data_IF_356469543396
#
_entry.id   IF_356469543396
#
_cell.length_a   1.000
_cell.length_b   1.000
_cell.length_c   1.000
_cell.angle_alpha   90.00
_cell.angle_beta   90.00
_cell.angle_gamma   90.00
#
_symmetry.space_group_name_H-M   'P 1'
#
loop_
_entity.id
_entity.type
_entity.pdbx_description
1 polymer ?
#
# COMPACT_ATOMS: atom_id res chain seq x y z
N UNK A 1 -37.92 -59.82 16.89
CA UNK A 1 -36.60 -59.07 15.72
C UNK A 1 -36.59 -57.93 14.98
N UNK A 2 -36.95 -57.02 15.67
CA UNK A 2 -36.93 -55.36 14.81
C UNK A 2 -36.73 -54.44 15.61
N UNK A 3 -36.11 -54.37 16.47
CA UNK A 3 -35.51 -53.01 17.41
C UNK A 3 -34.33 -52.79 17.70
N UNK A 4 -33.44 -53.12 17.51
CA UNK A 4 -32.37 -53.27 17.53
C UNK A 4 -31.29 -52.53 16.34
N UNK A 5 -31.91 -52.04 15.15
CA UNK A 5 -31.48 -51.81 13.91
C UNK A 5 -31.48 -50.49 13.71
N UNK A 6 -32.35 -49.55 14.38
CA UNK A 6 -32.81 -48.12 14.32
C UNK A 6 -31.38 -47.33 15.21
N UNK A 7 -30.73 -47.98 16.09
CA UNK A 7 -29.83 -46.94 17.22
C UNK A 7 -28.08 -47.13 16.72
N UNK A 8 -27.98 -48.14 15.65
CA UNK A 8 -26.52 -47.99 15.12
C UNK A 8 -26.46 -47.08 13.64
N UNK A 9 -27.53 -46.58 13.18
CA UNK A 9 -27.50 -45.96 12.18
C UNK A 9 -27.16 -44.41 12.55
N UNK A 10 -28.24 -44.10 14.15
CA UNK A 10 -27.81 -42.84 14.13
C UNK A 10 -26.44 -42.57 15.23
N UNK A 11 -26.06 -43.56 15.92
CA UNK A 11 -24.33 -43.84 16.17
C UNK A 11 -23.43 -43.50 15.27
N UNK A 12 -23.72 -44.10 14.24
CA UNK A 12 -22.63 -43.83 13.02
C UNK A 12 -22.97 -42.56 12.55
N UNK A 13 -24.00 -42.15 12.44
CA UNK A 13 -24.18 -40.55 11.67
C UNK A 13 -23.94 -39.70 12.78
N UNK A 14 -23.62 -39.75 14.16
CA UNK A 14 -23.03 -38.67 14.85
C UNK A 14 -21.22 -39.13 14.75
N UNK A 15 -20.66 -40.16 14.70
CA UNK A 15 -19.49 -40.17 14.80
C UNK A 15 -18.90 -39.67 13.63
N UNK A 16 -19.89 -40.01 11.95
CA UNK A 16 -19.21 -39.29 11.08
C UNK A 16 -19.45 -37.57 11.15
N UNK A 17 -20.35 -37.14 11.60
CA UNK A 17 -20.97 -35.62 12.00
C UNK A 17 -19.06 -35.68 12.87
N UNK A 18 -18.85 -36.10 13.87
CA UNK A 18 -17.88 -35.60 14.35
C UNK A 18 -16.38 -35.69 13.82
N UNK A 19 -16.36 -36.91 13.11
CA UNK A 19 -14.68 -37.20 12.19
C UNK A 19 -15.15 -35.89 10.96
N UNK A 20 -16.31 -35.28 10.45
CA UNK A 20 -16.19 -34.09 9.79
C UNK A 20 -16.09 -32.89 10.47
N UNK A 21 -16.76 -32.82 11.70
CA UNK A 21 -16.13 -31.26 12.89
C UNK A 21 -14.89 -31.02 13.50
N UNK A 22 -14.29 -32.49 13.52
CA UNK A 22 -12.94 -32.22 14.34
C UNK A 22 -11.99 -31.72 13.68
N UNK A 23 -12.06 -31.89 12.09
CA UNK A 23 -10.83 -30.93 11.37
C UNK A 23 -11.38 -29.68 11.55
N UNK A 24 -12.48 -29.21 11.75
CA UNK A 24 -12.85 -27.56 11.49
C UNK A 24 -12.28 -26.80 12.78
N UNK A 25 -12.30 -27.83 13.75
CA UNK A 25 -11.71 -27.14 15.03
C UNK A 25 -9.95 -27.11 15.37
N UNK A 26 -9.67 -25.61 15.32
CA UNK A 26 -8.07 -25.49 15.75
C UNK A 26 -7.98 -25.85 17.07
N UNK A 27 -6.91 -26.84 16.93
CA UNK A 27 -6.03 -27.22 17.78
C UNK A 27 -5.35 -26.64 18.88
N UNK A 28 -5.75 -25.96 20.39
CA UNK A 28 -4.92 -25.19 21.33
C UNK A 28 -3.58 -25.71 21.46
N UNK A 29 -2.92 -24.85 21.48
CA UNK A 29 -1.37 -24.81 22.26
C UNK A 29 -1.29 -25.13 23.89
N UNK A 30 -0.54 -25.65 24.19
CA UNK A 30 -0.36 -25.78 25.86
C UNK A 30 -0.16 -23.83 25.99
N UNK A 31 -0.40 -23.14 26.81
CA UNK A 31 -0.05 -22.24 27.68
C UNK A 31 1.10 -21.63 27.43
N UNK A 32 1.64 -20.57 26.80
CA UNK A 32 2.62 -19.85 27.00
C UNK A 32 2.80 -18.64 28.05
N UNK A 33 3.82 -18.49 29.08
CA UNK A 33 3.79 -17.38 29.41
C UNK A 33 4.84 -16.52 28.80
N UNK A 34 4.12 -15.28 28.58
CA UNK A 34 4.57 -13.98 28.37
C UNK A 34 4.89 -12.72 29.40
N UNK A 35 5.49 -11.81 29.39
CA UNK A 35 5.81 -10.70 30.34
C UNK A 35 4.39 -9.80 30.36
N UNK A 36 2.98 -9.81 29.55
CA UNK A 36 1.92 -9.56 29.74
C UNK A 36 0.52 -10.26 30.45
N UNK A 37 1.35 -11.73 30.58
CA UNK A 37 0.50 -13.01 31.13
C UNK A 37 0.71 -14.30 30.48
N UNK A 38 -0.33 -15.07 30.43
CA UNK A 38 -0.35 -16.11 29.63
C UNK A 38 -1.00 -16.01 28.24
N UNK A 39 -0.72 -16.77 27.23
CA UNK A 39 -1.28 -16.74 25.66
C UNK A 39 -1.52 -18.02 25.66
N UNK A 40 -2.47 -18.98 24.69
CA UNK A 40 -2.42 -19.74 23.81
C UNK A 40 -3.16 -19.38 22.45
N UNK A 41 -2.34 -20.10 21.10
CA UNK A 41 -2.50 -20.38 20.22
C UNK A 41 -3.17 -21.30 19.48
N UNK A 42 -3.19 -21.21 18.19
CA UNK A 42 -3.43 -22.80 17.29
C UNK A 42 -2.70 -23.49 16.78
N UNK A 43 -2.57 -24.48 16.96
CA UNK A 43 -1.79 -25.23 15.72
C UNK A 43 -2.39 -24.84 13.73
N UNK A 44 -1.48 -24.43 13.48
CA UNK A 44 -1.59 -24.79 11.93
C UNK A 44 -2.42 -25.90 11.24
N UNK A 45 -3.54 -26.07 10.47
CA UNK A 45 -3.68 -27.07 9.53
C UNK A 45 -3.60 -27.95 9.72
N UNK A 46 -2.22 -27.82 8.89
CA UNK A 46 -1.64 -28.85 8.51
C UNK A 46 -0.31 -29.30 9.49
N UNK A 47 -0.11 -29.13 10.78
CA UNK A 47 0.45 -28.86 12.48
C UNK A 47 1.90 -28.83 11.94
N UNK A 48 2.16 -27.69 11.00
CA UNK A 48 3.62 -27.40 10.82
C UNK A 48 3.83 -26.40 11.59
N UNK A 49 3.46 -25.27 12.12
CA UNK A 49 3.90 -24.45 12.85
C UNK A 49 2.73 -23.91 13.67
N UNK A 50 3.31 -23.30 15.57
CA UNK A 50 2.37 -22.57 15.94
C UNK A 50 2.38 -21.42 15.77
N UNK A 51 0.82 -21.04 15.58
CA UNK A 51 0.14 -19.63 15.31
C UNK A 51 0.21 -18.65 16.79
N UNK A 52 0.38 -17.62 16.85
CA UNK A 52 -0.62 -16.70 18.08
C UNK A 52 -0.82 -15.36 17.28
N UNK A 53 -1.66 -15.21 17.21
CA UNK A 53 -2.40 -14.03 16.34
C UNK A 53 -2.85 -13.29 17.69
N UNK A 54 -2.81 -11.50 17.35
CA UNK A 54 -3.50 -10.76 17.71
C UNK A 54 -2.85 -10.67 19.49
N UNK A 55 -2.07 -10.75 19.38
CA UNK A 55 -1.47 -10.35 20.87
C UNK A 55 -0.91 -9.39 21.20
N UNK A 56 -1.50 -8.29 22.04
CA UNK A 56 -0.89 -6.93 22.37
C UNK A 56 0.39 -6.74 23.02
N UNK A 57 1.43 -6.35 22.04
CA UNK A 57 3.05 -6.57 22.68
C UNK A 57 3.42 -4.87 22.65
N UNK A 58 2.13 -3.64 22.63
CA UNK A 58 2.57 -2.24 23.30
C UNK A 58 1.35 -1.52 22.78
N UNK A 59 1.59 -0.70 23.55
CA UNK A 59 0.47 0.25 24.03
C UNK A 59 0.70 2.09 23.26
N UNK A 60 0.16 2.54 22.46
CA UNK A 60 0.78 3.85 21.76
C UNK A 60 -0.75 4.49 21.69
N UNK A 61 -0.51 5.73 22.59
CA UNK A 61 -1.18 6.99 22.43
C UNK A 61 -1.06 7.54 21.32
N UNK A 62 0.47 7.78 20.85
CA UNK A 62 0.74 9.14 19.80
C UNK A 62 1.75 7.79 18.88
N UNK A 63 1.39 8.46 17.41
CA UNK A 63 2.66 7.66 16.55
C UNK A 63 3.61 8.07 17.19
N UNK A 64 4.77 7.25 16.40
CA UNK A 64 6.09 7.71 16.82
C UNK A 64 6.87 8.08 18.17
N UNK A 65 6.20 7.71 19.31
CA UNK A 65 6.84 7.95 20.07
C UNK A 65 7.25 6.43 21.08
N UNK A 66 7.96 6.45 22.07
CA UNK A 66 8.25 5.20 22.94
C UNK A 66 6.84 4.62 23.33
N UNK A 67 6.73 3.34 23.04
CA UNK A 67 5.60 2.29 23.46
C UNK A 67 5.52 2.48 24.99
N UNK A 68 4.59 2.62 25.45
CA UNK A 68 4.15 2.18 26.66
C UNK A 68 4.74 1.06 27.15
N UNK A 69 4.42 0.30 27.96
CA UNK A 69 4.65 -0.81 28.51
C UNK A 69 3.87 -1.97 27.87
N UNK A 70 3.83 -3.10 27.65
CA UNK A 70 2.49 -3.86 27.15
C UNK A 70 1.60 -3.83 27.81
N UNK A 71 0.64 -4.44 27.46
CA UNK A 71 -0.60 -4.47 28.33
C UNK A 71 -0.75 -5.54 28.87
N UNK A 72 -1.06 -6.34 30.27
CA UNK A 72 -0.91 -7.41 31.26
C UNK A 72 -2.42 -7.94 31.12
N UNK A 73 -2.84 -8.83 31.06
CA UNK A 73 -4.11 -9.29 31.14
C UNK A 73 -4.28 -10.71 32.04
N UNK A 74 -5.66 -10.73 33.00
CA UNK A 74 -5.60 -12.02 33.67
C UNK A 74 -6.25 -12.91 32.82
N UNK A 75 -5.75 -14.28 33.34
CA UNK A 75 -6.18 -15.40 32.61
C UNK A 75 -4.97 -15.86 31.42
N UNK A 76 -5.78 -16.72 30.90
CA UNK A 76 -4.61 -16.91 29.71
C UNK A 76 -5.84 -16.59 28.26
N UNK A 77 -4.51 -15.76 27.56
CA UNK A 77 -5.24 -15.04 26.64
C UNK A 77 -5.42 -15.67 24.91
N UNK A 78 -6.68 -15.38 24.59
CA UNK A 78 -6.94 -16.31 23.27
C UNK A 78 -5.91 -15.57 21.94
N UNK A 79 -4.80 -16.09 21.74
CA UNK A 79 -4.08 -15.53 20.53
C UNK A 79 -4.30 -16.19 19.11
N UNK A 80 -5.69 -15.74 19.24
CA UNK A 80 -6.52 -16.83 17.67
C UNK A 80 -6.70 -15.49 16.72
N UNK A 81 -6.90 -14.35 16.92
CA UNK A 81 -7.71 -13.30 16.34
C UNK A 81 -6.75 -12.57 15.29
N UNK A 82 -7.47 -13.13 14.08
CA UNK A 82 -6.20 -12.15 12.68
C UNK A 82 -7.20 -11.03 12.30
N UNK A 83 -7.96 -10.52 13.20
CA UNK A 83 -8.58 -9.68 12.53
C UNK A 83 -8.49 -8.46 13.24
N UNK A 84 -7.43 -8.13 13.87
CA UNK A 84 -6.76 -7.14 14.77
C UNK A 84 -6.17 -6.26 13.75
N UNK A 85 -6.49 -5.15 13.40
CA UNK A 85 -6.81 -4.20 11.93
C UNK A 85 -6.55 -2.72 13.01
N UNK A 86 -5.40 -2.21 12.93
CA UNK A 86 -5.24 -0.85 13.21
C UNK A 86 -5.57 0.15 12.30
N UNK A 87 -6.96 0.67 12.63
CA UNK A 87 -7.15 1.78 11.27
C UNK A 87 -6.77 2.65 11.80
N UNK A 88 -5.25 2.98 10.94
CA UNK A 88 -5.24 4.60 10.93
C UNK A 88 -5.65 5.92 10.31
N UNK A 89 -6.18 5.83 11.20
CA UNK A 89 -6.78 7.35 10.68
C UNK A 89 -5.95 8.22 10.32
N UNK A 90 -5.77 8.42 8.84
CA UNK A 90 -5.33 9.46 8.28
C UNK A 90 -5.90 10.98 8.13
N UNK A 91 -5.81 11.47 9.24
CA UNK A 91 -6.77 12.79 9.78
C UNK A 91 -5.53 14.01 9.21
N UNK A 92 -5.31 14.05 8.13
CA UNK A 92 -4.03 14.87 7.62
C UNK A 92 -4.26 16.14 6.79
N UNK A 93 -5.60 16.71 6.80
CA UNK A 93 -5.74 17.51 6.72
C UNK A 93 -6.10 18.70 7.21
N UNK A 94 -6.38 18.39 8.94
CA UNK A 94 -5.97 18.87 9.67
C UNK A 94 -4.38 19.01 10.80
N UNK A 95 -3.56 18.77 9.78
CA UNK A 95 -2.33 18.51 10.13
C UNK A 95 -2.37 18.26 11.68
N UNK A 96 -3.08 17.00 12.15
CA UNK A 96 -3.17 16.25 13.24
C UNK A 96 -2.58 15.01 13.15
N UNK A 97 -1.53 15.05 13.70
CA UNK A 97 -0.39 13.67 13.17
C UNK A 97 1.49 14.45 13.69
N UNK A 98 1.29 13.49 14.44
CA UNK A 98 3.01 13.70 15.04
C UNK A 98 3.55 14.75 13.91
N UNK A 99 4.81 15.54 14.70
CA UNK A 99 5.71 16.58 13.73
C UNK A 99 7.10 16.24 13.78
N UNK A 100 7.65 15.12 13.31
CA UNK A 100 8.53 15.13 12.98
C UNK A 100 9.40 15.29 11.42
N UNK A 101 10.75 15.14 11.17
CA UNK A 101 10.99 15.29 9.97
C UNK A 101 10.64 14.01 9.02
N UNK A 102 10.79 13.97 7.60
CA UNK A 102 9.77 13.32 6.90
C UNK A 102 10.76 13.37 5.96
N UNK A 103 11.45 11.67 5.30
CA UNK A 103 11.74 11.50 3.90
C UNK A 103 10.45 10.74 3.40
N UNK A 104 10.67 11.41 2.37
CA UNK A 104 8.93 10.83 1.07
C UNK A 104 9.68 11.01 -0.59
N UNK A 105 9.50 10.01 -1.04
CA UNK A 105 9.82 9.51 -2.05
C UNK A 105 8.94 8.71 -2.90
N UNK A 106 9.22 8.35 -4.71
CA UNK A 106 8.77 7.22 -5.35
C UNK A 106 9.63 7.32 -6.61
N UNK A 107 9.49 6.02 -7.44
CA UNK A 107 10.07 5.83 -8.31
C UNK A 107 9.57 6.00 -9.60
N UNK A 108 10.60 6.26 -10.56
CA UNK A 108 10.44 7.21 -12.07
C UNK A 108 8.93 6.54 -12.90
N UNK A 109 8.94 5.19 -12.52
CA UNK A 109 8.32 4.43 -13.75
C UNK A 109 7.17 2.96 -12.62
N UNK A 110 6.78 3.49 -11.60
CA UNK A 110 5.99 2.78 -10.42
C UNK A 110 5.21 1.73 -11.29
N UNK A 111 4.70 2.22 -12.18
CA UNK A 111 3.52 2.12 -13.15
C UNK A 111 3.61 0.28 -13.70
N UNK A 112 5.53 0.11 -13.87
CA UNK A 112 5.94 -1.60 -14.38
C UNK A 112 4.83 -2.59 -13.85
N UNK A 113 5.23 -2.50 -12.41
CA UNK A 113 4.89 -3.48 -11.13
C UNK A 113 3.15 -3.85 -11.21
N UNK A 114 2.28 -2.40 -11.34
CA UNK A 114 1.37 -2.84 -11.77
C UNK A 114 0.27 -3.15 -12.96
N UNK A 115 1.35 -3.01 -14.03
CA UNK A 115 0.72 -3.32 -15.54
C UNK A 115 0.93 -5.00 -15.50
N UNK A 116 2.62 -5.12 -15.17
CA UNK A 116 3.13 -6.44 -15.38
C UNK A 116 2.23 -7.43 -14.72
N UNK A 117 1.12 -7.23 -13.73
CA UNK A 117 0.49 -7.86 -13.16
C UNK A 117 -0.90 -8.29 -13.48
N UNK A 118 -1.44 -7.36 -14.41
CA UNK A 118 -2.40 -7.44 -15.26
C UNK A 118 -2.40 -9.01 -16.48
N UNK A 119 -3.35 -9.36 -16.49
CA UNK A 119 -3.91 -10.61 -17.21
C UNK A 119 -4.38 -10.09 -18.32
N UNK A 120 -4.23 -10.62 -19.58
CA UNK A 120 -5.19 -10.55 -21.01
C UNK A 120 -6.56 -10.41 -20.78
N UNK A 121 -7.22 -10.72 -19.90
CA UNK A 121 -8.96 -10.32 -19.66
C UNK A 121 -9.10 -8.73 -18.88
N UNK A 122 -8.11 -8.68 -18.40
CA UNK A 122 -8.24 -7.48 -17.54
C UNK A 122 -7.39 -5.79 -18.81
N UNK A 123 -6.78 -6.41 -19.55
CA UNK A 123 -6.03 -5.50 -20.37
C UNK A 123 -7.11 -5.29 -21.62
N UNK A 124 -7.73 -6.57 -22.01
CA UNK A 124 -8.90 -6.44 -22.76
C UNK A 124 -10.41 -5.41 -23.02
N UNK A 125 -10.29 -5.55 -21.46
CA UNK A 125 -11.88 -4.56 -20.91
C UNK A 125 -11.55 -3.47 -19.75
N UNK A 126 -10.11 -3.27 -19.95
CA UNK A 126 -9.95 -2.08 -19.35
C UNK A 126 -10.14 -0.67 -19.68
N UNK A 127 -10.36 0.09 -18.92
CA UNK A 127 -11.04 1.45 -19.82
C UNK A 127 -10.61 2.69 -19.39
N UNK A 128 -10.17 3.89 -19.51
CA UNK A 128 -10.16 5.19 -18.80
C UNK A 128 -11.03 5.16 -17.64
N UNK A 129 -12.43 5.32 -18.20
CA UNK A 129 -14.19 5.54 -17.47
C UNK A 129 -13.65 4.79 -16.02
N UNK A 130 -13.76 3.26 -15.69
CA UNK A 130 -13.33 2.19 -15.12
C UNK A 130 -12.27 2.56 -14.26
N UNK A 131 -11.00 2.84 -14.69
CA UNK A 131 -9.94 2.82 -14.19
C UNK A 131 -9.68 4.38 -13.20
N UNK A 132 -10.13 5.71 -13.45
CA UNK A 132 -10.59 6.57 -12.70
C UNK A 132 -10.39 6.29 -10.83
N UNK A 133 -9.67 6.57 -10.13
CA UNK A 133 -10.00 6.49 -8.69
C UNK A 133 -11.18 6.51 -7.79
N UNK A 134 -11.19 5.47 -7.22
CA UNK A 134 -12.41 5.96 -6.69
C UNK A 134 -13.04 6.80 -5.26
N UNK A 135 -12.12 7.52 -5.25
CA UNK A 135 -11.76 8.62 -3.87
C UNK A 135 -12.20 10.09 -4.92
N UNK A 136 -12.42 9.90 -6.53
CA UNK A 136 -13.02 11.17 -7.48
C UNK A 136 -14.81 10.77 -7.34
N UNK A 137 -15.39 11.98 -7.26
CA UNK A 137 -16.53 12.13 -7.28
C UNK A 137 -17.31 12.83 -8.10
N UNK A 138 -17.80 12.68 -9.21
CA UNK A 138 -17.93 13.17 -10.24
C UNK A 138 -19.29 13.72 -10.25
N UNK A 139 -19.81 15.18 -10.39
CA UNK A 139 -21.14 15.85 -10.52
C UNK A 139 -22.12 14.84 -11.34
N UNK A 140 -21.85 14.50 -13.04
CA UNK A 140 -22.08 14.07 -13.90
C UNK A 140 -21.40 13.29 -14.65
N UNK A 141 -22.37 12.15 -15.28
CA UNK A 141 -21.80 11.10 -15.96
C UNK A 141 -20.70 11.80 -17.34
N UNK A 142 -21.25 12.81 -17.59
CA UNK A 142 -20.48 13.87 -18.98
C UNK A 142 -18.92 14.29 -18.34
N UNK A 143 -18.69 14.66 -17.18
CA UNK A 143 -17.69 15.28 -16.57
C UNK A 143 -17.01 13.55 -16.78
N UNK A 144 -17.50 12.65 -15.72
CA UNK A 144 -16.24 11.50 -15.51
C UNK A 144 -15.84 11.38 -17.22
N UNK A 145 -16.88 10.60 -18.02
CA UNK A 145 -16.23 10.35 -20.05
C UNK A 145 -15.14 11.66 -20.11
N UNK A 146 -15.29 12.95 -19.59
CA UNK A 146 -14.25 13.79 -20.45
C UNK A 146 -13.08 13.54 -19.86
N UNK A 147 -13.36 13.85 -18.89
CA UNK A 147 -11.77 13.30 -17.55
C UNK A 147 -11.56 11.63 -18.14
N UNK A 148 -11.85 10.92 -18.60
CA UNK A 148 -11.81 9.66 -18.70
C UNK A 148 -11.10 10.09 -20.14
N UNK A 149 -11.68 10.63 -21.21
CA UNK A 149 -10.66 10.53 -22.69
C UNK A 149 -9.88 12.13 -22.16
N UNK A 150 -9.73 12.43 -21.90
CA UNK A 150 -8.31 13.49 -21.72
C UNK A 150 -7.31 12.58 -21.19
N UNK A 151 -7.36 12.12 -20.17
CA UNK A 151 -6.41 10.83 -19.32
C UNK A 151 -6.20 10.09 -20.55
N UNK A 152 -7.16 9.18 -21.15
CA UNK A 152 -6.88 8.42 -22.39
C UNK A 152 -6.16 9.10 -23.47
N UNK A 153 -5.71 10.44 -23.49
CA UNK A 153 -5.40 11.13 -25.07
C UNK A 153 -4.29 11.81 -24.75
N UNK A 154 -3.73 11.81 -23.09
CA UNK A 154 -2.60 12.23 -22.49
C UNK A 154 -1.71 10.79 -22.70
N UNK A 155 -2.27 9.60 -22.42
CA UNK A 155 -1.37 8.54 -21.45
C UNK A 155 -1.62 7.44 -23.17
N UNK A 156 -2.29 7.29 -23.69
CA UNK A 156 -2.39 6.06 -24.88
C UNK A 156 -2.90 6.76 -26.30
N UNK A 157 -2.80 8.21 -26.49
CA UNK A 157 -3.10 8.75 -27.57
C UNK A 157 -4.61 8.32 -27.99
N UNK A 158 -5.08 8.23 -27.30
CA UNK A 158 -6.46 7.62 -28.13
C UNK A 158 -6.50 5.63 -28.28
N UNK A 159 -5.29 5.52 -28.68
CA UNK A 159 -4.78 4.34 -28.92
C UNK A 159 -5.25 2.74 -27.85
N UNK A 160 -5.72 1.67 -28.40
CA UNK A 160 -6.27 0.84 -27.37
C UNK A 160 -5.10 0.06 -26.59
N UNK A 161 -5.37 -0.25 -25.46
CA UNK A 161 -4.37 -0.93 -24.92
C UNK A 161 -4.52 -2.14 -25.42
N UNK A 162 -3.11 -2.78 -25.37
CA UNK A 162 -3.08 -4.06 -25.81
C UNK A 162 -1.60 -4.78 -24.59
N UNK A 163 -1.14 -5.41 -25.32
CA UNK A 163 -0.46 -6.44 -25.03
C UNK A 163 1.21 -6.39 -25.17
N UNK A 164 0.97 -5.33 -25.94
CA UNK A 164 2.50 -5.10 -27.10
C UNK A 164 3.22 -4.47 -25.77
N UNK A 165 4.85 -4.31 -25.82
CA UNK A 165 5.22 -3.89 -24.55
C UNK A 165 4.91 -1.84 -25.09
N UNK A 166 5.26 -1.55 -25.66
CA UNK A 166 5.38 0.02 -25.87
C UNK A 166 3.42 -0.12 -25.59
N UNK A 167 2.44 -0.39 -25.60
CA UNK A 167 1.39 -0.27 -25.14
C UNK A 167 1.05 -0.24 -23.82
N UNK A 168 1.57 -1.54 -23.21
CA UNK A 168 1.81 -1.69 -21.65
C UNK A 168 2.99 -0.48 -21.26
N UNK A 169 3.78 0.27 -21.71
CA UNK A 169 4.30 1.24 -21.05
C UNK A 169 3.77 2.23 -20.62
N UNK A 170 2.93 2.59 -22.50
CA UNK A 170 1.81 3.74 -22.17
C UNK A 170 1.14 3.89 -20.94
N UNK A 171 0.37 2.71 -20.52
CA UNK A 171 -0.50 2.39 -19.71
C UNK A 171 0.33 2.36 -17.93
N UNK A 172 1.41 1.75 -18.46
CA UNK A 172 2.19 1.47 -16.71
C UNK A 172 1.90 3.41 -16.36
N UNK A 173 2.27 4.44 -16.79
CA UNK A 173 2.74 5.23 -16.68
C UNK A 173 1.14 6.42 -16.00
N UNK A 174 -0.27 5.88 -16.80
CA UNK A 174 -1.42 6.43 -15.79
C UNK A 174 -1.47 5.29 -14.58
N UNK A 175 -1.18 4.10 -14.54
CA UNK A 175 -1.05 3.22 -13.45
C UNK A 175 -0.56 3.87 -11.98
N UNK A 176 1.14 4.20 -12.62
CA UNK A 176 1.88 4.36 -11.08
C UNK A 176 1.44 5.76 -11.04
N UNK A 177 0.78 6.84 -12.12
CA UNK A 177 0.64 8.28 -11.48
C UNK A 177 -0.19 8.05 -10.40
N UNK A 178 -1.42 7.50 -11.21
CA UNK A 178 -2.77 7.65 -10.20
C UNK A 178 -2.70 6.84 -9.03
N UNK A 179 -1.99 5.65 -8.86
CA UNK A 179 -1.40 4.85 -7.74
C UNK A 179 -0.26 5.36 -6.74
N UNK A 180 0.83 6.07 -7.12
CA UNK A 180 1.51 6.14 -6.37
C UNK A 180 2.05 7.57 -6.27
N UNK A 181 2.45 7.91 -7.78
CA UNK A 181 3.37 9.31 -7.77
C UNK A 181 2.43 10.23 -7.11
N UNK A 182 1.08 10.45 -8.06
CA UNK A 182 -0.17 11.95 -7.53
C UNK A 182 0.10 11.76 -6.28
N UNK A 183 -0.98 10.14 -5.36
CA UNK A 183 -0.43 10.79 -4.10
C UNK A 183 0.60 11.09 -3.21
N UNK A 184 1.72 10.28 -3.53
CA UNK A 184 2.97 10.25 -3.07
C UNK A 184 3.27 12.20 -3.29
N UNK A 185 3.01 13.10 -4.43
CA UNK A 185 3.28 14.51 -4.56
C UNK A 185 2.44 15.41 -3.29
N UNK A 186 1.31 15.01 -3.62
CA UNK A 186 -0.21 15.31 -3.13
C UNK A 186 0.12 15.01 -1.36
N UNK A 187 0.51 14.39 -0.94
CA UNK A 187 1.01 13.84 0.45
C UNK A 187 2.06 15.00 1.16
N UNK A 188 2.95 14.56 0.14
CA UNK A 188 4.23 15.35 1.04
C UNK A 188 3.97 17.52 0.52
N UNK A 189 3.04 17.83 -0.40
CA UNK A 189 2.52 19.20 -0.14
C UNK A 189 1.48 18.91 0.78
N UNK A 190 0.85 18.37 1.15
CA UNK A 190 0.29 18.62 2.55
C UNK A 190 0.87 18.76 3.42
N UNK A 191 2.47 18.05 3.38
CA UNK A 191 3.27 18.08 4.75
C UNK A 191 4.46 19.36 4.41
N UNK A 192 4.19 19.94 3.79
CA UNK A 192 4.98 21.00 3.50
C UNK A 192 3.73 22.14 3.83
N UNK A 193 2.53 22.35 4.21
CA UNK A 193 1.75 22.91 4.12
C UNK A 193 1.64 22.88 5.87
N UNK A 194 1.49 21.86 6.14
CA UNK A 194 0.98 21.73 7.92
C UNK A 194 2.20 21.18 8.54
N UNK A 195 3.31 20.56 8.53
CA UNK A 195 4.33 20.06 9.13
C UNK A 195 5.24 20.78 9.73
N UNK A 196 5.41 21.54 9.72
CA UNK A 196 6.27 23.28 10.15
C UNK A 196 7.96 22.04 10.78
N UNK A 197 8.33 20.88 9.77
CA UNK A 197 9.55 20.07 10.10
C UNK A 197 10.22 20.13 8.66
N UNK A 198 11.42 19.85 8.28
CA UNK A 198 12.16 19.51 7.58
C UNK A 198 11.19 17.91 6.41
N UNK A 199 10.87 18.38 5.39
CA UNK A 199 10.62 17.05 4.50
C UNK A 199 11.47 17.27 3.31
N UNK A 200 12.10 15.85 3.03
CA UNK A 200 13.22 15.47 2.12
C UNK A 200 12.10 14.82 1.25
N UNK A 201 12.46 15.31 -0.21
CA UNK A 201 11.47 14.35 -1.46
C UNK A 201 12.80 13.67 -1.86
N UNK A 202 12.69 12.23 -2.61
CA UNK A 202 13.47 11.69 -3.40
C UNK A 202 12.64 11.40 -5.07
N UNK A 203 13.32 11.28 -6.21
CA UNK A 203 13.01 10.29 -7.22
C UNK A 203 14.05 9.56 -6.96
N UNK A 204 13.20 7.66 -7.14
CA UNK A 204 14.42 6.96 -7.79
C UNK A 204 14.02 6.59 -9.04
N UNK A 205 15.54 7.00 -9.90
CA UNK A 205 15.55 6.26 -11.18
C UNK A 205 16.62 5.30 -11.89
N UNK A 206 17.11 5.42 -10.98
CA UNK A 206 18.49 4.39 -11.22
C UNK A 206 18.43 3.02 -12.47
N UNK A 207 18.46 3.25 -13.43
CA UNK A 207 18.59 1.94 -13.87
C UNK A 207 19.57 0.94 -14.29
N UNK A 208 19.51 -0.04 -13.20
CA UNK A 208 21.21 -0.92 -13.33
C UNK A 208 20.19 -2.38 -13.05
N UNK A 209 21.29 -3.21 -12.92
CA UNK A 209 21.13 -4.65 -12.77
C UNK A 209 20.22 -5.42 -11.63
N UNK A 210 20.11 -4.47 -10.28
CA UNK A 210 19.22 -4.36 -9.20
C UNK A 210 17.78 -4.09 -9.19
N UNK A 211 17.29 -3.77 -10.57
CA UNK A 211 16.36 -3.74 -10.97
C UNK A 211 15.29 -4.64 -11.20
N UNK A 212 15.25 -5.54 -10.09
CA UNK A 212 14.69 -7.13 -10.14
C UNK A 212 13.24 -7.02 -10.47
N UNK A 213 12.76 -5.93 -10.06
CA UNK A 213 10.96 -6.66 -9.51
C UNK A 213 11.02 -5.84 -11.16
N UNK A 214 11.27 -4.99 -12.20
CA UNK A 214 10.71 -4.61 -13.36
C UNK A 214 11.13 -5.84 -14.32
N UNK A 215 12.26 -6.55 -13.87
CA UNK A 215 12.39 -7.83 -14.72
C UNK A 215 11.89 -9.07 -14.44
N UNK A 216 11.27 -9.39 -13.21
CA UNK A 216 10.24 -10.03 -13.10
C UNK A 216 8.90 -10.10 -13.50
N UNK A 217 8.46 -8.43 -13.31
CA UNK A 217 6.95 -8.37 -14.38
C UNK A 217 7.08 -8.20 -16.13
N UNK A 218 8.04 -8.27 -16.42
CA UNK A 218 7.65 -8.69 -17.74
C UNK A 218 8.28 -6.97 -18.38
N UNK A 219 8.78 -6.12 -17.69
CA UNK A 219 9.78 -4.64 -18.12
C UNK A 219 11.42 -5.10 -18.41
N UNK A 220 11.55 -5.98 -18.31
CA UNK A 220 13.26 -6.34 -18.87
C UNK A 220 13.47 -5.32 -20.17
N UNK A 221 14.91 -4.70 -19.74
CA UNK A 221 15.15 -3.70 -20.95
C UNK A 221 13.92 -2.57 -20.79
N UNK A 222 13.07 -2.33 -20.05
CA UNK A 222 12.61 -1.37 -20.38
C UNK A 222 13.50 0.18 -19.40
N UNK A 223 13.40 1.21 -19.56
CA UNK A 223 14.20 2.51 -19.00
C UNK A 223 13.91 2.80 -17.69
N UNK A 224 14.01 2.89 -16.52
CA UNK A 224 14.34 3.23 -15.41
C UNK A 224 14.04 2.25 -14.35
N UNK A 225 12.78 2.60 -13.06
CA UNK A 225 13.16 1.85 -11.68
C UNK A 225 11.29 1.60 -11.62
N UNK A 226 10.92 0.67 -11.50
CA UNK A 226 9.56 0.49 -10.86
C UNK A 226 9.33 0.14 -9.32
N UNK A 227 7.82 0.39 -8.79
CA UNK A 227 8.03 -0.11 -7.13
C UNK A 227 8.71 -1.13 -6.77
N UNK A 228 9.34 -0.79 -5.83
CA UNK A 228 10.36 -2.01 -5.04
C UNK A 228 11.40 -2.31 -5.25
N UNK A 229 12.00 -1.63 -6.72
CA UNK A 229 13.10 -1.66 -7.44
C UNK A 229 14.61 -1.27 -6.04
N UNK A 230 13.93 0.34 -6.22
CA UNK A 230 14.91 0.97 -5.28
C UNK A 230 15.56 -0.20 -3.66
N UNK A 231 14.69 -1.03 -3.41
CA UNK A 231 14.74 -1.58 -1.83
C UNK A 231 15.75 -2.57 -2.67
N UNK A 232 16.13 -2.81 -3.72
CA UNK A 232 17.73 -3.61 -3.48
C UNK A 232 18.83 -2.33 -3.91
N UNK A 233 18.79 -1.64 -3.80
CA UNK A 233 19.83 -0.81 -3.77
C UNK A 233 20.10 -0.71 -2.14
N UNK A 234 19.52 -0.37 -1.46
CA UNK A 234 19.26 -0.21 0.14
C UNK A 234 20.16 -1.25 0.57
N UNK A 235 21.25 -0.40 1.44
CA UNK A 235 22.32 -1.28 1.86
C UNK A 235 21.87 -0.48 3.31
N UNK A 236 21.07 -1.66 4.54
CA UNK A 236 21.18 -0.56 5.75
C UNK A 236 22.50 -0.85 6.63
N UNK A 237 23.61 -1.34 6.28
CA UNK A 237 24.80 -0.73 7.04
C UNK A 237 26.13 -0.50 5.61
N UNK A 238 25.72 0.71 4.95
CA UNK A 238 26.69 1.24 4.25
C UNK A 238 28.29 1.69 4.98
N UNK A 239 29.39 1.10 4.50
CA UNK A 239 30.18 1.55 4.58
C UNK A 239 30.41 3.01 4.50
N UNK A 240 31.05 3.66 5.97
CA UNK A 240 31.33 5.40 5.86
C UNK A 240 31.79 5.56 4.36
N UNK A 241 30.85 6.66 3.90
CA UNK A 241 31.49 7.49 2.70
C UNK A 241 31.50 8.47 2.81
N UNK A 242 32.41 9.22 2.57
CA UNK A 242 32.86 11.02 2.45
C UNK A 242 31.56 11.60 1.83
N UNK A 243 31.22 10.79 0.76
CA UNK A 243 30.50 11.75 0.21
C UNK A 243 29.03 12.02 0.84
N UNK A 244 28.81 12.74 1.17
CA UNK A 244 27.24 13.42 1.79
C UNK A 244 26.85 13.84 0.73
N UNK A 245 25.89 13.83 -0.22
CA UNK A 245 24.85 14.59 -1.12
C UNK A 245 24.53 15.60 -0.30
N UNK A 246 24.51 17.24 -1.01
CA UNK A 246 23.81 17.92 -0.21
C UNK A 246 22.62 18.06 -0.35
N UNK A 247 21.67 17.62 0.26
CA UNK A 247 20.14 17.27 0.25
C UNK A 247 19.58 18.45 1.18
N UNK A 248 18.63 19.27 0.40
CA UNK A 248 18.35 20.20 0.84
C UNK A 248 16.66 20.26 1.05
N UNK A 249 16.17 20.36 2.25
CA UNK A 249 14.30 20.07 2.24
C UNK A 249 13.82 21.00 1.28
N UNK A 250 12.78 19.88 0.80
CA UNK A 250 11.69 20.53 -0.24
C UNK A 250 11.10 21.92 0.45
N UNK A 251 10.76 23.46 -0.11
CA UNK A 251 9.83 24.40 -0.19
C UNK A 251 8.59 24.52 -0.60
N UNK A 252 8.02 25.00 -0.11
CA UNK A 252 6.37 25.23 -0.35
C UNK A 252 6.05 25.43 -2.00
N UNK A 253 7.26 27.10 -2.03
CA UNK A 253 7.23 27.90 -3.27
C UNK A 253 7.86 27.02 -4.56
N UNK A 254 9.01 26.64 -4.38
CA UNK A 254 9.64 25.52 -5.08
C UNK A 254 9.92 24.37 -4.90
N UNK A 255 8.84 23.68 -4.93
CA UNK A 255 9.08 21.92 -4.32
C UNK A 255 9.83 21.19 -4.92
N UNK A 256 10.96 21.10 -5.00
CA UNK A 256 12.14 20.15 -5.45
C UNK A 256 12.93 18.83 -4.78
N UNK A 257 12.70 17.73 -5.33
CA UNK A 257 13.38 16.59 -5.06
C UNK A 257 14.65 16.29 -5.04
N UNK A 258 15.25 14.97 -4.19
CA UNK A 258 16.37 14.46 -4.66
C UNK A 258 16.07 13.66 -6.34
N UNK A 259 16.94 13.44 -7.41
CA UNK A 259 16.84 12.61 -8.51
C UNK A 259 18.31 11.90 -7.67
N UNK A 260 17.52 10.22 -8.08
CA UNK A 260 18.39 9.73 -7.63
C UNK A 260 18.61 8.11 -8.71
N UNK A 261 19.69 8.78 -9.25
CA UNK A 261 20.51 8.19 -10.51
C UNK A 261 21.97 7.90 -10.32
N UNK A 262 22.41 7.88 -11.56
CA UNK A 262 23.99 7.60 -11.81
C UNK A 262 24.86 8.83 -11.43
N UNK A 263 24.36 9.82 -11.29
CA UNK A 263 24.53 11.01 -10.59
C UNK A 263 23.18 11.41 -9.93
N UNK A 264 23.71 12.76 -8.70
CA UNK A 264 22.44 13.42 -7.65
C UNK A 264 22.36 14.52 -8.38
N UNK A 265 21.23 14.95 -8.49
CA UNK A 265 21.01 16.22 -8.70
C UNK A 265 19.59 16.26 -7.97
N UNK A 266 19.36 17.79 -7.95
CA UNK A 266 17.82 18.29 -7.90
C UNK A 266 17.01 18.88 -8.98
N UNK A 267 16.09 18.36 -8.60
CA UNK A 267 14.49 18.44 -10.01
C UNK A 267 13.41 19.24 -8.95
N UNK A 268 12.68 20.06 -9.88
CA UNK A 268 11.42 20.58 -9.54
C UNK A 268 10.19 19.10 -9.54
N UNK A 269 9.34 19.48 -8.72
CA UNK A 269 8.30 18.35 -8.34
C UNK A 269 7.25 18.55 -9.61
N UNK A 270 6.99 19.44 -10.09
CA UNK A 270 5.49 19.39 -10.71
C UNK A 270 5.78 19.98 -12.10
N UNK A 271 7.53 19.91 -12.21
CA UNK A 271 7.99 19.64 -13.15
C UNK A 271 7.87 18.42 -14.40
N UNK A 272 7.23 17.62 -14.81
CA UNK A 272 7.34 16.66 -15.99
C UNK A 272 6.85 17.24 -17.25
N UNK A 273 7.67 16.51 -18.38
CA UNK A 273 7.27 16.70 -19.81
C UNK A 273 6.10 16.47 -19.92
N UNK A 274 5.05 15.85 -19.55
CA UNK A 274 3.75 15.39 -20.07
C UNK A 274 2.63 16.27 -19.47
N UNK A 275 3.12 17.32 -17.98
CA UNK A 275 1.90 17.67 -17.78
C UNK A 275 0.85 16.97 -16.66
N UNK A 276 1.33 15.38 -16.54
CA UNK A 276 0.63 14.93 -16.03
C UNK A 276 -0.24 14.83 -14.77
N UNK A 277 1.02 15.42 -13.54
CA UNK A 277 1.06 15.10 -12.55
C UNK A 277 0.13 16.75 -11.91
N UNK A 278 -0.08 18.06 -13.05
CA UNK A 278 -0.82 19.10 -13.16
C UNK A 278 -2.17 18.96 -13.71
N UNK A 279 -2.38 17.67 -14.87
CA UNK A 279 -3.86 17.64 -14.81
C UNK A 279 -4.41 16.79 -13.29
N UNK A 280 -3.70 15.49 -13.15
CA UNK A 280 -4.39 14.98 -11.97
C UNK A 280 -4.46 15.94 -10.85
N UNK A 281 -3.22 16.74 -10.29
CA UNK A 281 -3.70 18.05 -9.71
C UNK A 281 -4.78 18.97 -9.68
N UNK A 282 -5.52 19.31 -11.09
CA UNK A 282 -6.36 19.82 -11.63
C UNK A 282 -8.48 18.95 -10.82
N UNK A 283 -7.92 17.87 -11.31
CA UNK A 283 -8.82 16.78 -11.42
C UNK A 283 -9.15 16.34 -9.96
N UNK A 284 -8.19 16.12 -9.41
CA UNK A 284 -8.21 16.25 -7.69
C UNK A 284 -8.98 17.04 -7.11
N UNK A 285 -8.08 18.32 -7.89
CA UNK A 285 -9.42 19.97 -6.98
C UNK A 285 -10.49 19.77 -7.16
N UNK A 286 -10.99 19.43 -8.00
CA UNK A 286 -12.61 19.52 -8.52
C UNK A 286 -13.39 18.74 -8.12
N UNK A 287 -12.74 17.11 -8.52
CA UNK A 287 -13.42 16.29 -7.82
C UNK A 287 -13.11 15.35 -6.37
N UNK A 288 -12.21 15.68 -6.10
CA UNK A 288 -11.70 15.01 -4.67
C UNK A 288 -12.99 14.62 -4.13
N UNK A 289 -13.47 13.14 -3.27
CA UNK A 289 -14.49 13.25 -2.13
C UNK A 289 -14.32 13.92 -0.89
N UNK A 290 -14.79 15.33 -0.56
CA UNK A 290 -14.95 15.97 0.50
C UNK A 290 -16.01 15.07 1.56
N UNK A 291 -15.45 14.69 2.72
CA UNK A 291 -16.23 13.94 3.73
C UNK A 291 -16.61 15.27 4.26
N UNK A 292 -18.02 14.36 5.07
CA UNK A 292 -19.14 15.37 5.66
C UNK A 292 -17.99 15.88 6.88
N UNK A 293 -18.18 16.54 7.71
CA UNK A 293 -17.71 17.31 9.00
C UNK A 293 -18.48 15.84 9.60
N UNK A 294 -18.06 14.85 10.20
CA UNK A 294 -18.71 13.78 11.22
C UNK A 294 -18.40 14.15 12.31
N UNK A 295 -19.38 14.05 12.98
CA UNK A 295 -19.05 14.44 14.96
C UNK A 295 -18.53 13.29 15.16
N UNK A 296 -18.07 13.28 16.40
CA UNK A 296 -17.24 12.93 16.82
C UNK A 296 -17.53 11.50 17.69
N UNK A 297 -17.83 9.98 17.11
CA UNK A 297 -17.88 9.34 17.69
C UNK A 297 -16.86 8.33 17.91
N UNK A 298 -16.09 8.20 18.70
CA UNK A 298 -15.05 7.87 19.36
C UNK A 298 -14.38 8.88 20.33
N UNK A 299 -15.26 8.18 21.31
CA UNK A 299 -14.76 8.57 22.71
C UNK A 299 -14.24 7.64 23.74
#
# INVERSE_FOLDING_TARGET
MKTHLKSLSGLKLLLLISLWIAPLMPYPTAPVQLTGGQVRGSIDRDGTHLEYLGIPYATVKHRFQEAEPNPTWEGVFQARNEHVRCEQRFAGSRGKYNKVPVIIGFNNEEGYYFTGRENKTTLANVNFYDALPRDLVFPTDEEKINTAKMLDELYMGGEKITEEKDSLRKFSRFEGDSTVIYPVVATMELFLRTLNKPVFAYKFQYDGLLNYVKMAFGFRGSPGATHGDELFYFNPTPASSSILPKWEPAELQEPKLMVIDKELSMAPIWEDKTHALQLWNTTYSMYRKTRPEEKTLCS
#
